data_IF_187908986477
#
_entry.id   IF_187908986477
#
_cell.length_a   1.000
_cell.length_b   1.000
_cell.length_c   1.000
_cell.angle_alpha   90.00
_cell.angle_beta   90.00
_cell.angle_gamma   90.00
#
_symmetry.space_group_name_H-M   'P 1'
#
loop_
_entity.id
_entity.type
_entity.pdbx_description
1 polymer ?
#
# COMPACT_ATOMS: atom_id res chain seq x y z
N UNK A 1 -9.34 6.46 -27.99
CA UNK A 1 -10.16 5.90 -27.36
C UNK A 1 -9.97 7.30 -26.38
N UNK A 2 -11.16 7.50 -26.17
CA UNK A 2 -11.56 8.86 -25.45
C UNK A 2 -11.41 8.31 -23.75
N UNK A 3 -10.40 9.04 -22.91
CA UNK A 3 -10.18 8.91 -21.84
C UNK A 3 -11.30 9.76 -21.04
N UNK A 4 -12.08 8.47 -19.98
CA UNK A 4 -13.37 9.13 -19.54
C UNK A 4 -12.75 9.47 -18.23
N UNK A 5 -12.15 10.82 -18.32
CA UNK A 5 -12.07 11.69 -16.78
C UNK A 5 -13.52 11.46 -16.11
N UNK A 6 -13.63 10.59 -14.91
CA UNK A 6 -14.32 10.15 -14.18
C UNK A 6 -14.14 11.47 -13.01
N UNK A 7 -15.31 11.75 -12.26
CA UNK A 7 -15.40 13.48 -11.69
C UNK A 7 -15.15 14.08 -10.96
N UNK A 8 -13.38 14.08 -11.18
CA UNK A 8 -12.99 14.33 -9.98
C UNK A 8 -13.08 16.53 -9.75
N UNK A 9 -13.01 16.49 -11.34
CA UNK A 9 -12.96 18.02 -11.16
C UNK A 9 -13.76 18.79 -10.25
N UNK A 10 -15.22 17.86 -9.75
CA UNK A 10 -16.69 18.52 -9.36
C UNK A 10 -16.31 18.70 -7.92
N UNK A 11 -15.37 17.46 -7.05
CA UNK A 11 -15.82 17.77 -5.83
C UNK A 11 -14.75 18.79 -5.15
N UNK A 12 -13.18 18.95 -5.68
CA UNK A 12 -12.07 19.56 -5.32
C UNK A 12 -12.40 21.10 -5.67
N UNK A 13 -13.32 21.18 -6.75
CA UNK A 13 -14.02 22.91 -7.19
C UNK A 13 -14.85 22.88 -6.44
N UNK A 14 -16.01 21.74 -5.77
CA UNK A 14 -16.79 22.28 -4.36
C UNK A 14 -15.74 22.98 -3.25
N UNK A 15 -15.17 21.92 -2.76
CA UNK A 15 -14.21 22.35 -1.49
C UNK A 15 -13.56 23.63 -1.95
N UNK A 16 -13.00 23.86 -3.20
CA UNK A 16 -12.11 25.15 -3.50
C UNK A 16 -13.89 26.21 -3.31
N UNK A 17 -14.64 26.77 -3.89
CA UNK A 17 -15.24 27.67 -3.79
C UNK A 17 -15.96 27.71 -2.25
N UNK A 18 -16.17 26.34 -1.71
CA UNK A 18 -16.84 26.94 -0.77
C UNK A 18 -15.06 27.45 0.63
N UNK A 19 -14.15 27.01 0.49
CA UNK A 19 -13.63 27.67 1.11
C UNK A 19 -13.17 29.12 0.61
N UNK A 20 -12.98 29.24 -0.23
CA UNK A 20 -13.36 30.51 -0.89
C UNK A 20 -14.32 31.34 -0.08
N UNK A 21 -15.51 31.20 -0.05
CA UNK A 21 -16.90 31.50 0.35
C UNK A 21 -16.35 32.18 1.88
N UNK A 22 -16.10 30.64 2.28
CA UNK A 22 -15.35 31.07 4.05
C UNK A 22 -14.49 32.39 4.21
N UNK A 23 -13.80 32.09 3.52
CA UNK A 23 -12.75 33.46 3.69
C UNK A 23 -13.24 34.55 3.17
N UNK A 24 -14.05 35.05 2.20
CA UNK A 24 -14.56 36.13 2.18
C UNK A 24 -15.64 36.47 3.43
N UNK A 25 -16.20 35.58 3.84
CA UNK A 25 -17.14 35.79 5.27
C UNK A 25 -16.54 36.12 6.34
N UNK A 26 -15.33 35.16 6.65
CA UNK A 26 -14.54 35.92 7.56
C UNK A 26 -13.40 37.05 7.34
N UNK A 27 -13.64 37.83 5.86
CA UNK A 27 -12.80 38.77 5.94
C UNK A 27 -13.60 40.23 5.99
N UNK A 28 -15.51 39.58 6.04
CA UNK A 28 -16.27 41.25 5.61
C UNK A 28 -16.93 40.92 6.97
N UNK A 29 -15.99 39.92 8.24
CA UNK A 29 -16.73 40.02 9.51
C UNK A 29 -16.49 41.42 10.17
N UNK A 30 -17.14 41.68 11.13
CA UNK A 30 -16.27 43.22 11.90
C UNK A 30 -15.75 42.30 13.41
N UNK A 31 -15.74 40.94 13.42
CA UNK A 31 -14.64 40.51 14.48
C UNK A 31 -13.41 40.22 14.03
N UNK A 32 -12.14 40.12 14.80
CA UNK A 32 -10.81 39.92 14.49
C UNK A 32 -10.38 38.56 14.25
N UNK A 33 -10.62 38.30 13.35
CA UNK A 33 -10.79 36.21 12.81
C UNK A 33 -9.04 35.98 12.47
N UNK A 34 -8.41 36.98 12.51
CA UNK A 34 -7.22 36.90 11.65
C UNK A 34 -6.48 35.60 11.60
N UNK A 35 -6.75 35.04 12.49
CA UNK A 35 -6.33 33.13 13.00
C UNK A 35 -7.07 32.17 11.90
N UNK A 36 -8.04 32.51 11.83
CA UNK A 36 -9.49 31.99 10.56
C UNK A 36 -8.66 32.04 9.45
N UNK A 37 -8.16 33.51 9.18
CA UNK A 37 -8.61 33.75 7.99
C UNK A 37 -6.69 32.86 7.52
N UNK A 38 -6.10 33.05 8.29
CA UNK A 38 -4.88 32.38 8.18
C UNK A 38 -4.50 30.63 7.73
N UNK A 39 -5.72 30.51 8.42
CA UNK A 39 -5.50 28.55 8.73
C UNK A 39 -6.66 28.44 7.37
N UNK A 40 -7.58 29.15 6.72
CA UNK A 40 -8.52 29.15 5.75
C UNK A 40 -7.57 29.23 3.97
N UNK A 41 -6.74 30.39 4.66
CA UNK A 41 -5.25 30.10 3.40
C UNK A 41 -4.91 29.37 3.09
N UNK A 42 -4.00 28.55 4.24
CA UNK A 42 -2.77 27.84 3.99
C UNK A 42 -3.91 26.19 3.78
N UNK A 43 -5.19 26.12 3.97
CA UNK A 43 -5.99 25.46 3.25
C UNK A 43 -6.54 25.62 2.21
N UNK A 44 -6.63 26.44 1.25
CA UNK A 44 -6.72 26.99 0.35
C UNK A 44 -5.42 26.90 -0.94
N UNK A 45 -4.54 26.95 -0.69
CA UNK A 45 -3.17 26.29 -0.59
C UNK A 45 -2.85 24.99 -0.54
N UNK A 46 -3.69 24.32 0.07
CA UNK A 46 -3.24 23.18 -0.13
C UNK A 46 -4.17 21.92 -0.80
N UNK A 47 -5.42 22.52 -1.08
CA UNK A 47 -6.32 22.29 -1.93
C UNK A 47 -5.96 22.67 -3.34
N UNK A 48 -5.42 23.50 -3.68
CA UNK A 48 -4.80 24.23 -5.04
C UNK A 48 -3.89 23.43 -5.29
N UNK A 49 -2.63 23.09 -4.78
CA UNK A 49 -1.91 21.99 -4.71
C UNK A 49 -2.15 20.43 -5.77
N UNK A 50 -1.55 20.64 -6.94
CA UNK A 50 -1.25 19.23 -7.47
C UNK A 50 -0.73 18.30 -6.48
N UNK A 51 -1.73 17.05 -6.04
CA UNK A 51 -1.52 16.39 -5.12
C UNK A 51 -1.08 15.34 -6.20
N UNK A 52 -0.17 14.78 -7.05
CA UNK A 52 0.39 14.06 -7.81
C UNK A 52 0.34 12.52 -6.69
N UNK A 53 -0.48 11.97 -7.42
CA UNK A 53 -0.53 10.62 -6.86
C UNK A 53 -1.57 9.50 -6.87
N UNK A 54 -1.25 7.82 -6.99
CA UNK A 54 -2.12 7.03 -7.56
C UNK A 54 -3.11 7.12 -6.48
N UNK A 55 -4.21 7.16 -6.82
CA UNK A 55 -5.39 6.49 -6.05
C UNK A 55 -6.50 5.66 -6.05
N UNK A 56 -6.43 4.60 -5.10
CA UNK A 56 -6.86 3.31 -5.62
C UNK A 56 -7.87 3.13 -4.60
N UNK A 57 -9.08 2.19 -4.55
CA UNK A 57 -9.90 1.46 -3.81
C UNK A 57 -9.32 0.61 -2.52
N UNK A 58 -9.42 1.05 -1.68
CA UNK A 58 -8.68 -0.21 -0.73
C UNK A 58 -9.69 -0.75 -0.17
N UNK A 59 -9.17 -2.42 -0.43
CA UNK A 59 -10.00 -3.71 -0.26
C UNK A 59 -9.29 -4.20 0.56
N UNK A 60 -9.72 -4.21 1.95
CA UNK A 60 -9.71 -4.94 3.14
C UNK A 60 -9.48 -6.39 2.76
N UNK A 61 -8.36 -6.94 3.27
CA UNK A 61 -7.93 -8.57 3.35
C UNK A 61 -8.77 -9.12 4.87
N UNK A 62 -9.46 -9.74 4.85
CA UNK A 62 -10.41 -10.42 5.89
C UNK A 62 -9.44 -10.95 7.31
N UNK A 63 -8.20 -10.96 7.03
CA UNK A 63 -7.01 -10.81 7.69
C UNK A 63 -6.51 -10.12 8.67
N UNK A 64 -7.16 -9.14 8.20
CA UNK A 64 -6.60 -7.88 9.31
C UNK A 64 -7.63 -7.68 10.49
N UNK A 65 -9.00 -8.28 10.71
CA UNK A 65 -9.89 -8.45 11.12
C UNK A 65 -9.25 -9.70 12.04
N UNK A 66 -9.05 -10.70 11.73
CA UNK A 66 -8.52 -12.32 12.34
C UNK A 66 -7.43 -11.53 13.05
N UNK A 67 -6.60 -11.06 12.79
CA UNK A 67 -5.07 -10.74 13.39
C UNK A 67 -5.71 -9.95 14.75
N UNK A 68 -7.10 -9.25 14.63
CA UNK A 68 -7.27 -8.76 16.43
C UNK A 68 -7.51 -9.59 17.56
N UNK A 69 -7.61 -10.69 16.92
CA UNK A 69 -8.23 -12.23 18.34
C UNK A 69 -7.62 -13.27 18.15
N UNK A 70 -6.37 -13.24 16.83
CA UNK A 70 -5.59 -14.33 16.94
C UNK A 70 -3.91 -14.10 16.35
N UNK A 71 -3.03 -14.19 17.42
CA UNK A 71 -1.66 -13.87 16.94
C UNK A 71 -0.81 -15.67 16.19
N UNK A 72 -0.92 -15.66 14.93
CA UNK A 72 -0.96 -16.90 14.81
C UNK A 72 0.74 -16.84 14.86
N UNK A 73 1.67 -18.28 15.08
CA UNK A 73 3.08 -18.57 15.71
C UNK A 73 3.62 -19.84 14.52
N UNK A 74 4.55 -19.80 14.42
CA UNK A 74 5.96 -20.59 13.58
C UNK A 74 5.87 -21.10 14.39
N UNK A 75 5.72 -22.96 13.70
CA UNK A 75 5.74 -23.97 14.55
C UNK A 75 7.14 -24.55 13.38
N UNK A 76 8.19 -24.97 14.28
CA UNK A 76 9.20 -25.65 13.14
C UNK A 76 8.57 -27.08 12.97
N UNK A 77 8.70 -27.63 11.92
CA UNK A 77 8.33 -28.87 11.05
C UNK A 77 10.34 -29.46 10.80
N UNK A 78 10.40 -30.43 12.58
CA UNK A 78 11.52 -31.17 12.74
C UNK A 78 11.74 -31.56 11.25
N UNK A 79 10.71 -32.62 10.76
CA UNK A 79 11.10 -34.05 9.96
C UNK A 79 11.24 -32.94 8.56
N UNK A 80 11.43 -32.02 8.18
CA UNK A 80 11.90 -31.13 6.70
C UNK A 80 13.23 -30.35 7.00
N UNK A 81 13.53 -30.68 8.18
CA UNK A 81 15.18 -29.81 8.44
C UNK A 81 16.26 -30.35 8.00
N UNK A 82 16.83 -29.81 6.99
CA UNK A 82 18.04 -30.43 6.07
C UNK A 82 19.47 -29.81 6.97
N UNK A 83 19.92 -30.80 7.12
CA UNK A 83 21.33 -30.66 7.27
C UNK A 83 22.82 -30.68 6.07
N UNK A 84 23.04 -29.50 5.90
CA UNK A 84 23.81 -29.64 5.26
C UNK A 84 25.66 -29.48 5.51
N UNK A 85 25.73 -29.29 6.09
CA UNK A 85 26.91 -29.17 7.39
C UNK A 85 26.68 -29.22 8.60
N UNK A 86 27.36 -30.30 9.65
CA UNK A 86 26.70 -30.36 10.72
C UNK A 86 27.26 -29.62 11.80
N UNK A 87 28.69 -28.82 11.66
CA UNK A 87 29.10 -28.31 12.17
C UNK A 87 29.07 -26.47 11.68
N UNK A 88 28.41 -26.26 10.93
CA UNK A 88 28.15 -24.85 10.62
C UNK A 88 26.68 -24.40 11.41
N UNK A 89 26.63 -23.22 12.48
CA UNK A 89 25.59 -22.71 13.04
C UNK A 89 24.77 -21.71 12.53
N UNK A 90 25.18 -22.21 11.04
CA UNK A 90 24.40 -21.50 9.70
C UNK A 90 22.78 -22.16 9.38
N UNK A 91 21.59 -21.30 9.51
CA UNK A 91 20.39 -21.75 9.34
C UNK A 91 19.65 -20.78 8.05
N UNK A 92 19.43 -21.35 7.09
CA UNK A 92 17.94 -20.71 6.70
C UNK A 92 16.76 -20.87 6.95
N UNK A 93 15.67 -19.97 6.59
CA UNK A 93 14.78 -20.32 7.24
C UNK A 93 13.59 -20.52 5.48
N UNK A 94 12.81 -21.68 5.85
CA UNK A 94 11.87 -21.64 5.08
C UNK A 94 10.28 -21.69 5.59
N UNK A 95 9.49 -20.41 5.54
CA UNK A 95 8.43 -20.18 5.67
C UNK A 95 7.36 -20.67 5.07
N UNK A 96 6.30 -21.79 5.32
CA UNK A 96 5.01 -21.86 4.75
C UNK A 96 3.93 -21.53 5.38
N UNK A 97 2.82 -20.65 4.16
CA UNK A 97 2.06 -19.68 4.78
C UNK A 97 1.56 -19.03 3.83
N UNK A 98 0.83 -18.16 3.99
CA UNK A 98 0.34 -17.08 3.70
C UNK A 98 1.17 -16.02 3.79
N UNK A 99 2.11 -14.91 2.49
CA UNK A 99 2.59 -13.42 2.44
C UNK A 99 2.48 -12.60 3.74
N UNK A 100 1.35 -12.61 3.64
CA UNK A 100 1.35 -11.12 4.58
C UNK A 100 0.96 -11.66 6.16
N UNK A 101 0.37 -13.01 6.44
CA UNK A 101 1.08 -13.11 7.64
C UNK A 101 1.85 -13.47 7.97
N UNK A 102 2.78 -13.82 7.12
CA UNK A 102 4.18 -14.52 7.34
C UNK A 102 5.47 -12.81 7.93
N UNK A 103 5.14 -12.13 6.69
CA UNK A 103 5.36 -10.81 7.00
C UNK A 103 4.99 -10.00 8.42
N UNK A 104 4.04 -10.07 8.66
CA UNK A 104 3.62 -9.28 10.00
C UNK A 104 4.41 -9.94 11.52
N UNK A 105 4.56 -11.31 11.16
CA UNK A 105 5.30 -12.40 12.15
C UNK A 105 7.21 -11.50 11.93
N UNK A 106 7.20 -11.80 11.14
CA UNK A 106 8.77 -10.89 10.46
C UNK A 106 9.33 -9.82 11.81
N UNK A 107 7.72 -8.95 10.84
CA UNK A 107 7.90 -7.43 11.67
C UNK A 107 8.09 -7.32 12.87
N UNK A 108 7.58 -8.28 13.94
CA UNK A 108 7.73 -8.80 15.54
C UNK A 108 9.77 -9.03 15.73
N UNK A 109 10.21 -9.78 14.79
CA UNK A 109 11.32 -10.25 15.40
C UNK A 109 12.54 -9.55 14.49
N UNK A 110 12.44 -8.77 13.26
CA UNK A 110 13.66 -8.60 11.96
C UNK A 110 12.74 -7.65 11.46
N UNK A 111 12.83 -6.60 12.42
CA UNK A 111 12.22 -4.90 11.81
C UNK A 111 13.93 -4.57 12.04
N UNK A 112 14.29 -4.10 10.60
CA UNK A 112 15.30 -2.50 10.47
C UNK A 112 16.69 -4.08 10.24
N UNK A 113 16.53 -5.35 9.90
CA UNK A 113 17.32 -6.35 9.78
C UNK A 113 17.71 -6.93 8.58
N UNK A 114 16.81 -6.60 7.38
CA UNK A 114 16.75 -7.34 6.15
C UNK A 114 17.82 -6.43 5.30
N UNK A 115 18.83 -7.21 4.88
CA UNK A 115 19.65 -5.73 3.89
C UNK A 115 18.88 -6.10 2.06
N UNK A 116 18.27 -7.37 2.03
CA UNK A 116 18.02 -7.29 0.76
C UNK A 116 16.88 -8.08 0.62
N UNK A 117 15.60 -7.49 -0.14
CA UNK A 117 14.51 -8.52 -0.29
C UNK A 117 14.34 -8.28 -1.77
N UNK A 118 14.14 -9.60 -2.06
CA UNK A 118 13.57 -10.10 -3.56
C UNK A 118 12.13 -10.41 -3.61
N UNK A 119 11.55 -9.85 -4.87
CA UNK A 119 10.05 -10.79 -4.48
C UNK A 119 9.52 -10.32 -6.01
N UNK A 120 9.04 -11.48 -6.79
CA UNK A 120 8.31 -11.70 -8.05
C UNK A 120 6.78 -12.03 -7.66
N UNK A 121 5.91 -10.86 -7.77
CA UNK A 121 4.96 -10.54 -7.37
C UNK A 121 3.50 -11.41 -9.04
N UNK A 122 2.92 -11.69 -8.57
CA UNK A 122 1.57 -12.47 -10.27
C UNK A 122 1.44 -11.25 -10.48
N UNK A 123 1.73 -11.26 -11.93
CA UNK A 123 2.03 -9.96 -12.53
C UNK A 123 0.23 -10.11 -13.11
N UNK A 124 -0.75 -8.84 -13.47
CA UNK A 124 -1.60 -9.19 -13.69
C UNK A 124 -1.82 -8.75 -15.19
N UNK A 125 -1.91 -9.69 -15.99
CA UNK A 125 -1.04 -10.15 -17.26
C UNK A 125 -2.50 -10.51 -18.15
N UNK A 126 -3.61 -10.91 -17.17
CA UNK A 126 -4.71 -11.24 -17.92
C UNK A 126 -4.85 -12.43 -18.19
N UNK A 127 -3.96 -13.34 -17.77
CA UNK A 127 -3.61 -14.53 -17.90
C UNK A 127 -4.51 -14.97 -16.37
N UNK A 128 -5.17 -16.05 -15.55
CA UNK A 128 -5.91 -16.49 -14.82
C UNK A 128 -4.84 -16.42 -13.40
N UNK A 129 -3.67 -15.74 -13.28
CA UNK A 129 -2.54 -15.68 -12.49
C UNK A 129 -2.87 -15.11 -11.42
N UNK A 130 -3.81 -13.97 -10.77
CA UNK A 130 -4.14 -13.05 -9.48
C UNK A 130 -5.58 -13.82 -9.52
N UNK A 131 -5.06 -14.68 -8.12
CA UNK A 131 -6.18 -14.71 -7.12
C UNK A 131 -6.29 -14.05 -5.84
N UNK A 132 -7.67 -13.24 -5.62
CA UNK A 132 -7.37 -12.66 -4.53
C UNK A 132 -9.02 -12.71 -3.68
N UNK A 133 -9.30 -13.22 -2.56
CA UNK A 133 -9.91 -13.42 -1.59
C UNK A 133 -10.88 -14.32 -2.41
N UNK A 134 -10.07 -15.95 -2.57
CA UNK A 134 -10.63 -16.79 -3.37
C UNK A 134 -10.98 -16.51 -4.49
N UNK A 135 -11.29 -15.27 -4.99
CA UNK A 135 -11.99 -15.39 -6.93
C UNK A 135 -11.09 -14.72 -7.07
N UNK A 136 -11.01 -16.01 -8.99
CA UNK A 136 -10.34 -15.29 -9.66
C UNK A 136 -10.40 -13.80 -9.82
N UNK A 137 -9.44 -13.16 -10.39
CA UNK A 137 -9.39 -11.59 -11.04
C UNK A 137 -9.13 -11.98 -12.90
N UNK A 138 -11.06 -11.71 -13.33
CA UNK A 138 -11.37 -11.94 -15.01
C UNK A 138 -10.30 -10.71 -15.36
N UNK A 139 -10.22 -11.32 -16.85
CA UNK A 139 -9.58 -10.16 -17.76
C UNK A 139 -10.63 -8.60 -17.95
N UNK A 140 -12.18 -9.40 -17.49
CA UNK A 140 -13.25 -7.72 -17.67
C UNK A 140 -13.41 -7.20 -16.20
N UNK A 141 -12.63 -7.58 -15.15
CA UNK A 141 -12.89 -7.05 -14.17
C UNK A 141 -12.48 -5.41 -14.04
N UNK A 142 -13.07 -4.53 -14.10
CA UNK A 142 -12.50 -3.19 -13.98
C UNK A 142 -11.82 -2.75 -12.76
N UNK A 143 -11.66 -3.08 -11.67
CA UNK A 143 -10.65 -3.25 -10.42
C UNK A 143 -9.66 -3.68 -10.39
N UNK A 144 -9.06 -4.79 -11.45
CA UNK A 144 -8.05 -5.85 -11.55
C UNK A 144 -6.74 -4.65 -10.88
N UNK A 145 -6.81 -3.86 -11.15
CA UNK A 145 -5.32 -2.99 -10.85
C UNK A 145 -5.73 -2.20 -9.66
N UNK A 146 -6.67 -1.59 -8.87
CA UNK A 146 -7.07 -1.43 -7.90
C UNK A 146 -6.78 -2.59 -6.40
N UNK A 147 -7.29 -3.70 -7.10
CA UNK A 147 -7.37 -5.12 -6.40
C UNK A 147 -5.45 -5.53 -5.90
N UNK A 148 -4.83 -5.51 -6.95
CA UNK A 148 -3.56 -5.80 -7.37
C UNK A 148 -2.74 -5.02 -5.96
N UNK A 149 -2.90 -3.69 -6.73
CA UNK A 149 -2.38 -2.92 -5.83
C UNK A 149 -2.37 -2.71 -4.31
N UNK A 150 -3.82 -2.82 -4.01
CA UNK A 150 -4.35 -2.77 -2.52
C UNK A 150 -3.63 -4.03 -1.59
N UNK A 151 -3.72 -5.24 -2.49
CA UNK A 151 -2.61 -6.27 -2.28
C UNK A 151 -1.02 -5.95 -1.93
N UNK A 152 -0.58 -5.57 -2.76
CA UNK A 152 0.90 -5.01 -2.63
C UNK A 152 1.34 -3.81 -2.00
N UNK A 153 0.21 -2.90 -1.76
CA UNK A 153 0.58 -2.24 -0.57
C UNK A 153 0.77 -2.60 0.57
N UNK A 154 0.09 -3.82 1.14
CA UNK A 154 -0.01 -4.32 2.15
C UNK A 154 1.54 -4.82 2.61
N UNK A 155 1.87 -5.82 1.65
CA UNK A 155 3.34 -6.29 1.81
C UNK A 155 3.90 -5.92 1.33
N UNK A 156 4.29 -4.60 0.86
CA UNK A 156 5.66 -3.32 0.52
C UNK A 156 5.81 -2.30 1.62
N UNK A 157 4.71 -2.27 2.46
CA UNK A 157 5.01 -1.49 3.79
C UNK A 157 5.38 -2.21 4.70
N UNK A 158 5.07 -3.63 5.15
CA UNK A 158 5.74 -4.47 5.90
C UNK A 158 6.97 -4.58 5.68
N UNK A 159 7.17 -4.87 4.55
CA UNK A 159 8.69 -5.45 3.49
C UNK A 159 9.85 -3.80 4.07
N UNK A 160 9.18 -3.03 3.96
CA UNK A 160 10.04 -1.63 4.05
C UNK A 160 10.46 -0.99 5.91
N UNK A 161 9.52 -1.84 6.40
CA UNK A 161 9.77 -1.91 7.82
C UNK A 161 10.99 -2.77 8.35
N UNK A 162 10.66 -4.08 7.69
CA UNK A 162 11.68 -4.88 7.70
C UNK A 162 13.61 -4.68 7.36
N UNK A 163 13.54 -3.85 6.33
CA UNK A 163 14.68 -3.67 5.28
C UNK A 163 15.19 -2.64 6.35
N UNK A 164 16.79 -2.70 6.22
CA UNK A 164 17.93 -2.01 6.92
C UNK A 164 18.00 -0.76 6.45
N UNK A 165 18.47 0.15 7.31
CA UNK A 165 18.72 1.79 7.07
C UNK A 165 18.97 1.82 5.62
N UNK A 166 19.81 0.61 5.06
CA UNK A 166 20.74 0.81 3.86
C UNK A 166 19.78 -0.25 2.42
N UNK A 167 19.21 -1.14 3.22
CA UNK A 167 18.59 -2.02 2.79
C UNK A 167 17.93 -2.21 1.08
N UNK A 168 18.09 -2.95 0.42
CA UNK A 168 17.63 -2.76 -0.49
C UNK A 168 16.20 -3.61 -0.97
N UNK A 169 15.43 -3.23 -1.89
CA UNK A 169 13.76 -3.71 -2.54
C UNK A 169 13.85 -4.18 -4.02
N UNK A 170 13.91 -5.17 -4.35
CA UNK A 170 13.93 -5.31 -5.88
C UNK A 170 12.41 -6.27 -5.77
N UNK A 171 11.96 -5.60 -6.95
CA UNK A 171 10.71 -6.25 -7.48
C UNK A 171 10.11 -6.37 -8.84
N UNK A 172 10.51 -7.56 -8.78
CA UNK A 172 10.25 -7.59 -10.40
C UNK A 172 8.80 -7.71 -11.20
N UNK A 173 8.82 -6.70 -11.99
CA UNK A 173 7.37 -6.18 -13.08
C UNK A 173 7.46 -6.31 -14.46
N UNK A 174 6.44 -6.88 -15.13
CA UNK A 174 6.66 -7.01 -16.35
C UNK A 174 5.82 -5.51 -16.88
N UNK A 175 6.22 -5.36 -18.40
CA UNK A 175 5.79 -4.21 -19.10
C UNK A 175 4.49 -3.60 -19.28
N UNK A 176 3.94 -3.76 -19.22
CA UNK A 176 2.42 -3.73 -18.29
C UNK A 176 2.21 -2.68 -17.13
N UNK A 177 3.30 -3.01 -16.45
CA UNK A 177 2.84 -2.30 -15.43
C UNK A 177 3.85 -0.91 -14.55
N UNK A 178 4.56 -0.87 -15.73
CA UNK A 178 6.05 0.21 -15.59
C UNK A 178 5.50 1.68 -15.57
N UNK A 179 4.42 2.04 -15.90
CA UNK A 179 3.53 3.62 -15.77
C UNK A 179 3.26 3.49 -14.29
N UNK A 180 3.11 2.72 -13.59
CA UNK A 180 1.95 2.76 -12.44
C UNK A 180 3.04 2.66 -11.32
N UNK A 181 4.57 1.83 -11.61
CA UNK A 181 5.30 1.43 -10.52
C UNK A 181 6.76 2.33 -10.43
N UNK A 182 6.22 3.83 -10.86
CA UNK A 182 7.49 4.97 -10.35
C UNK A 182 7.01 5.73 -8.76
N UNK A 183 7.87 5.01 -8.16
CA UNK A 183 8.02 5.50 -6.76
C UNK A 183 9.30 7.03 -7.20
#
# INVERSE_FOLDING_TARGET
MTFIERPHENEKTRALVYVSKLLEEAINSKENRAEDIKELEDIQKLLSQKKYGLVWEQHAEQFEADMKFNIPVFVENKSKKMHYDKDSNKFNFLLEGDNLHSLHLLEKTHLGKIDIIYIDPPYNTGNKDFVYNDDFVGKDDEFKHSKWLSFMERRLIIAKKLLSPNGVIFVSIDNKEGSVAKF
#
